data_IF_766365922925
#
_entry.id   IF_766365922925
#
_cell.length_a   1.000
_cell.length_b   1.000
_cell.length_c   1.000
_cell.angle_alpha   90.00
_cell.angle_beta   90.00
_cell.angle_gamma   90.00
#
_symmetry.space_group_name_H-M   'P 1'
#
loop_
_entity.id
_entity.type
_entity.pdbx_description
1 polymer ?
#
# COMPACT_ATOMS: atom_id res chain seq x y z
N UNK A 1 53.68 38.96 35.87
CA UNK A 1 54.53 39.75 34.89
C UNK A 1 53.91 40.51 34.10
N UNK A 2 53.75 41.18 32.71
CA UNK A 2 53.28 41.66 32.23
C UNK A 2 52.21 41.34 31.63
N UNK A 3 51.22 42.65 31.77
CA UNK A 3 51.36 43.82 31.33
C UNK A 3 50.63 44.19 29.90
N UNK A 4 49.77 44.82 29.58
CA UNK A 4 49.22 46.00 28.73
C UNK A 4 48.42 45.47 27.71
N UNK A 5 47.61 46.29 26.88
CA UNK A 5 46.55 46.31 26.38
C UNK A 5 47.12 47.01 24.84
N UNK A 6 45.58 47.05 23.79
CA UNK A 6 45.61 48.26 22.49
C UNK A 6 46.18 48.33 21.28
N UNK A 7 44.87 48.20 20.49
CA UNK A 7 45.11 48.74 19.08
C UNK A 7 43.74 47.94 18.34
N UNK A 8 42.87 48.60 18.35
CA UNK A 8 42.60 49.87 17.68
C UNK A 8 41.79 49.75 16.66
N UNK A 9 40.63 48.96 15.95
CA UNK A 9 39.80 49.68 14.59
C UNK A 9 38.33 49.08 15.03
N UNK A 10 37.36 50.14 15.35
CA UNK A 10 36.25 50.80 15.09
C UNK A 10 36.31 50.51 13.77
N UNK A 11 35.18 49.59 13.21
CA UNK A 11 34.02 49.51 11.62
C UNK A 11 32.71 49.58 12.56
N UNK A 12 32.00 51.11 11.78
CA UNK A 12 30.55 51.11 12.28
C UNK A 12 29.79 50.61 11.11
N UNK A 13 28.79 49.65 10.99
CA UNK A 13 27.42 49.68 10.36
C UNK A 13 27.51 49.43 9.03
N UNK A 14 26.67 48.35 8.43
CA UNK A 14 25.77 48.55 7.96
C UNK A 14 24.63 47.34 8.54
N UNK A 15 23.16 47.97 8.60
CA UNK A 15 22.30 47.39 8.78
C UNK A 15 21.62 46.50 7.27
N UNK A 16 21.31 45.01 8.14
CA UNK A 16 20.99 43.67 7.30
C UNK A 16 19.57 43.05 7.80
N UNK A 17 18.75 43.58 7.17
CA UNK A 17 16.91 42.63 7.48
C UNK A 17 17.27 41.19 7.99
N UNK A 18 16.47 40.31 8.26
CA UNK A 18 15.47 39.14 8.40
C UNK A 18 16.41 37.74 7.80
N UNK A 19 16.11 36.70 8.21
CA UNK A 19 14.87 35.75 8.91
C UNK A 19 15.38 34.86 9.25
N UNK A 20 14.61 33.71 9.95
CA UNK A 20 15.10 32.40 10.51
C UNK A 20 15.41 31.38 10.09
N UNK A 21 16.04 30.66 11.13
CA UNK A 21 15.86 29.21 10.98
C UNK A 21 15.43 28.29 9.48
N UNK A 22 16.42 27.85 9.21
CA UNK A 22 16.33 26.44 8.47
C UNK A 22 16.43 24.89 9.44
N UNK A 23 15.51 24.95 9.55
CA UNK A 23 15.14 23.52 10.15
C UNK A 23 15.94 22.21 9.02
N UNK A 24 16.39 21.49 10.09
CA UNK A 24 17.39 19.81 9.31
C UNK A 24 16.10 19.35 9.13
N UNK A 25 16.22 19.27 7.52
CA UNK A 25 15.12 18.22 6.55
C UNK A 25 15.82 16.67 7.07
N UNK A 26 15.00 15.70 7.38
CA UNK A 26 15.30 14.71 7.17
C UNK A 26 15.65 13.76 6.14
N UNK A 27 16.09 12.75 5.87
CA UNK A 27 16.66 11.92 4.74
C UNK A 27 15.02 11.68 3.81
N UNK A 28 15.15 11.53 2.58
CA UNK A 28 14.18 11.11 1.66
C UNK A 28 13.83 10.02 1.73
N UNK A 29 12.95 8.93 1.81
CA UNK A 29 13.48 7.58 1.42
C UNK A 29 13.49 7.54 -0.37
N UNK A 30 14.51 6.97 -1.03
CA UNK A 30 14.38 6.90 -2.30
C UNK A 30 13.13 6.23 -3.01
N UNK A 31 13.21 6.45 -4.51
CA UNK A 31 11.92 5.69 -4.94
C UNK A 31 11.89 4.25 -4.61
N UNK A 32 11.17 3.63 -4.10
CA UNK A 32 10.71 2.11 -4.28
C UNK A 32 10.87 1.95 -5.75
N UNK A 33 11.99 1.19 -7.12
CA UNK A 33 11.67 0.59 -7.49
C UNK A 33 10.61 0.33 -8.15
N UNK A 34 9.09 0.89 -9.01
CA UNK A 34 7.60 0.52 -9.51
C UNK A 34 8.28 -1.03 -10.36
N UNK A 35 8.30 -2.57 -9.93
CA UNK A 35 8.62 -3.12 -11.00
C UNK A 35 6.85 -3.08 -11.87
N UNK A 36 7.36 -2.74 -13.18
CA UNK A 36 5.77 -2.88 -13.94
C UNK A 36 4.63 -4.03 -14.05
N UNK A 37 3.96 -4.06 -14.12
CA UNK A 37 2.49 -4.63 -14.02
C UNK A 37 2.70 -5.88 -15.26
N UNK A 38 3.12 -7.34 -14.93
CA UNK A 38 2.91 -7.70 -15.86
C UNK A 38 1.46 -8.09 -16.83
N UNK A 39 1.30 -8.03 -17.74
CA UNK A 39 -0.08 -8.78 -18.00
C UNK A 39 0.28 -10.11 -18.48
N UNK A 40 -1.24 -10.81 -17.53
CA UNK A 40 -1.27 -12.14 -18.31
C UNK A 40 -2.49 -12.87 -17.63
N UNK A 41 -3.13 -12.73 -19.45
CA UNK A 41 -4.42 -13.26 -19.21
C UNK A 41 -4.57 -14.49 -18.16
N UNK A 42 -5.39 -14.22 -17.49
CA UNK A 42 -6.34 -15.18 -16.20
C UNK A 42 -7.54 -15.68 -17.27
N UNK A 43 -7.93 -16.53 -17.78
CA UNK A 43 -8.96 -17.49 -18.32
C UNK A 43 -10.33 -16.58 -18.57
N UNK A 44 -10.48 -15.53 -19.21
CA UNK A 44 -12.13 -14.80 -19.27
C UNK A 44 -11.82 -13.49 -18.86
N UNK A 45 -10.78 -12.85 -17.74
CA UNK A 45 -11.06 -11.34 -17.88
C UNK A 45 -9.32 -10.68 -18.05
N UNK A 46 -9.06 -9.86 -18.70
CA UNK A 46 -7.90 -8.98 -18.70
C UNK A 46 -7.84 -8.53 -17.38
N UNK A 47 -7.47 -8.75 -16.65
CA UNK A 47 -7.07 -7.96 -15.13
C UNK A 47 -5.45 -8.01 -15.26
N UNK A 48 -5.02 -6.79 -14.22
CA UNK A 48 -3.60 -6.25 -14.43
C UNK A 48 -3.18 -7.07 -13.00
N UNK A 49 -1.53 -7.75 -13.37
CA UNK A 49 -1.12 -8.45 -12.39
C UNK A 49 -0.32 -7.23 -11.57
N UNK A 50 0.11 -7.72 -9.96
CA UNK A 50 0.85 -6.84 -9.78
C UNK A 50 1.63 -7.42 -8.46
N UNK A 51 2.70 -7.15 -7.88
CA UNK A 51 3.34 -8.38 -6.65
C UNK A 51 2.85 -7.56 -5.53
N UNK A 52 2.17 -8.78 -4.29
CA UNK A 52 2.11 -8.56 -3.19
C UNK A 52 2.65 -7.17 -2.44
N UNK A 53 4.04 -6.99 -2.56
CA UNK A 53 4.71 -6.01 -2.09
C UNK A 53 4.58 -4.35 -2.90
N UNK A 54 3.55 -4.87 -4.34
CA UNK A 54 2.92 -3.12 -4.23
C UNK A 54 1.72 -2.65 -3.79
N UNK A 55 1.26 -3.43 -3.40
CA UNK A 55 -0.11 -3.21 -2.15
C UNK A 55 0.28 -2.40 -0.68
N UNK A 56 -0.96 -1.76 -0.38
CA UNK A 56 -0.92 -1.42 0.87
C UNK A 56 -0.66 -2.46 2.13
N UNK A 57 -0.23 -1.89 3.12
CA UNK A 57 0.53 -3.35 4.43
C UNK A 57 -0.86 -3.50 4.77
N UNK A 58 -1.76 -2.84 5.05
CA UNK A 58 -3.04 -3.38 5.14
C UNK A 58 -3.75 -4.43 4.62
N UNK A 59 -3.31 -4.72 3.04
CA UNK A 59 -3.59 -5.75 2.50
C UNK A 59 -2.93 -6.79 2.43
N UNK A 60 -1.63 -6.47 2.59
CA UNK A 60 -0.66 -7.42 3.33
C UNK A 60 -0.71 -8.57 4.34
N UNK A 61 -1.42 -7.78 5.64
CA UNK A 61 -1.98 -7.76 6.74
C UNK A 61 -3.36 -9.00 6.37
N UNK A 62 -4.35 -8.51 5.95
CA UNK A 62 -5.34 -9.43 5.27
C UNK A 62 -5.10 -10.61 4.19
N UNK A 63 -3.83 -10.89 3.31
CA UNK A 63 -3.51 -11.91 2.61
C UNK A 63 -2.94 -12.66 3.61
N UNK A 64 -2.07 -12.30 4.70
CA UNK A 64 -1.37 -12.81 5.71
C UNK A 64 -2.54 -14.13 6.53
N UNK A 65 -3.42 -13.22 6.80
CA UNK A 65 -4.81 -13.85 7.59
C UNK A 65 -5.35 -15.06 6.74
N UNK A 66 -5.88 -14.51 5.41
CA UNK A 66 -6.52 -15.61 4.95
C UNK A 66 -5.51 -16.84 4.76
N UNK A 67 -3.95 -16.53 4.32
CA UNK A 67 -3.12 -18.04 4.50
C UNK A 67 -2.94 -18.51 5.45
N UNK A 68 -3.59 -18.15 6.75
CA UNK A 68 -3.35 -18.65 7.92
C UNK A 68 -5.03 -19.21 8.44
N UNK A 69 -5.74 -19.34 7.52
CA UNK A 69 -7.15 -19.56 7.85
C UNK A 69 -7.85 -18.17 9.00
N UNK A 70 -7.38 -17.13 9.01
CA UNK A 70 -8.23 -16.58 9.93
C UNK A 70 -6.97 -17.07 11.66
N UNK A 71 -7.38 -16.12 12.50
CA UNK A 71 -9.18 -15.29 12.80
C UNK A 71 -9.30 -14.18 11.97
N UNK A 72 -10.33 -13.99 11.23
CA UNK A 72 -10.69 -12.69 10.82
C UNK A 72 -11.31 -11.55 11.41
N UNK A 73 -10.94 -10.28 11.51
CA UNK A 73 -11.41 -9.09 12.50
C UNK A 73 -13.08 -8.40 12.03
N UNK A 74 -13.56 -8.98 10.71
CA UNK A 74 -14.73 -8.70 10.82
C UNK A 74 -15.68 -9.59 10.29
N UNK A 75 -17.02 -9.85 10.65
CA UNK A 75 -18.26 -10.55 10.53
C UNK A 75 -18.49 -11.11 9.14
N UNK A 76 -18.20 -10.56 7.72
CA UNK A 76 -18.50 -10.80 6.27
C UNK A 76 -16.70 -11.08 5.91
N UNK A 77 -15.91 -11.43 6.55
CA UNK A 77 -14.33 -11.70 5.70
C UNK A 77 -15.01 -13.28 5.89
N UNK A 78 -14.62 -13.69 4.39
CA UNK A 78 -14.79 -15.17 4.27
C UNK A 78 -16.36 -15.29 3.82
N UNK A 79 -17.21 -14.48 3.49
CA UNK A 79 -18.56 -15.04 2.77
C UNK A 79 -18.20 -15.53 1.35
N UNK A 80 -18.62 -15.26 0.42
CA UNK A 80 -19.38 -15.56 -0.67
C UNK A 80 -19.03 -14.57 -1.56
N UNK A 81 -17.80 -13.91 -2.41
CA UNK A 81 -18.25 -13.43 -3.33
C UNK A 81 -19.25 -13.88 -4.58
N UNK A 82 -19.75 -12.95 -5.16
CA UNK A 82 -20.85 -13.62 -6.51
C UNK A 82 -19.60 -13.32 -7.52
N UNK A 83 -18.87 -12.53 -8.17
CA UNK A 83 -18.92 -11.85 -9.21
C UNK A 83 -20.10 -11.95 -9.84
N UNK A 84 -21.19 -10.88 -9.73
CA UNK A 84 -22.42 -10.71 -10.71
C UNK A 84 -21.81 -10.05 -12.21
N UNK A 85 -21.07 -8.82 -11.55
CA UNK A 85 -20.17 -7.82 -12.77
C UNK A 85 -18.89 -8.70 -13.75
N UNK A 86 -18.95 -9.76 -13.46
CA UNK A 86 -18.17 -10.68 -14.19
C UNK A 86 -16.48 -9.80 -14.64
N UNK A 87 -16.14 -9.19 -13.21
CA UNK A 87 -14.42 -8.53 -13.37
C UNK A 87 -13.80 -9.78 -13.20
N UNK A 88 -13.84 -10.86 -12.29
CA UNK A 88 -12.88 -12.25 -12.01
C UNK A 88 -13.19 -12.56 -12.65
N UNK A 89 -11.86 -13.93 -13.26
CA UNK A 89 -12.80 -15.07 -14.25
C UNK A 89 -13.56 -15.90 -13.71
N UNK A 90 -14.08 -16.38 -15.28
CA UNK A 90 -15.47 -17.36 -15.00
C UNK A 90 -14.77 -18.36 -13.72
N UNK A 91 -15.66 -18.52 -12.39
CA UNK A 91 -15.96 -19.83 -11.89
C UNK A 91 -16.79 -19.84 -11.11
N UNK A 92 -17.07 -21.89 -10.88
CA UNK A 92 -18.12 -22.26 -10.44
C UNK A 92 -18.57 -20.79 -8.99
N UNK A 93 -19.98 -21.16 -8.47
CA UNK A 93 -20.97 -20.27 -7.55
C UNK A 93 -20.09 -20.71 -6.52
N UNK A 94 -19.34 -19.85 -5.51
CA UNK A 94 -18.97 -20.30 -4.52
C UNK A 94 -17.33 -20.15 -4.14
N UNK A 95 -17.13 -19.92 -5.21
CA UNK A 95 -15.66 -19.91 -5.59
C UNK A 95 -14.39 -18.90 -5.29
N UNK A 96 -15.18 -17.61 -5.08
CA UNK A 96 -15.08 -16.48 -4.56
C UNK A 96 -15.32 -16.34 -3.23
N UNK A 97 -14.45 -15.90 -2.19
CA UNK A 97 -14.48 -15.29 -0.47
C UNK A 97 -14.18 -13.71 -0.62
N UNK A 98 -15.00 -13.15 -0.03
CA UNK A 98 -14.53 -11.73 0.12
C UNK A 98 -13.66 -11.31 1.87
N UNK A 99 -12.51 -10.46 1.90
CA UNK A 99 -12.58 -10.04 2.74
C UNK A 99 -12.02 -8.72 3.39
N UNK A 100 -11.74 -8.16 4.20
CA UNK A 100 -12.24 -6.98 4.17
C UNK A 100 -10.72 -6.47 4.56
N UNK A 101 -10.06 -5.21 4.11
CA UNK A 101 -8.79 -4.68 4.18
C UNK A 101 -9.09 -3.52 4.58
N UNK A 102 -8.40 -3.44 5.80
CA UNK A 102 -8.39 -2.16 6.77
C UNK A 102 -8.08 -0.87 6.30
N UNK A 103 -8.30 0.32 6.38
CA UNK A 103 -8.43 1.34 6.18
C UNK A 103 -8.28 2.76 7.23
N UNK A 104 -6.85 2.69 7.15
CA UNK A 104 -6.74 3.75 8.80
C UNK A 104 -7.17 4.95 8.68
N UNK A 105 -7.55 5.29 9.83
CA UNK A 105 -8.50 6.23 10.02
C UNK A 105 -9.98 6.27 10.10
N UNK A 106 -11.19 5.70 9.22
CA UNK A 106 -12.17 4.98 8.96
C UNK A 106 -12.58 4.34 10.10
N UNK A 107 -14.19 4.61 10.54
CA UNK A 107 -15.03 4.23 11.46
C UNK A 107 -15.80 2.70 10.91
N UNK A 108 -15.29 2.87 9.55
CA UNK A 108 -16.08 1.85 8.72
C UNK A 108 -15.15 1.10 7.82
N UNK A 109 -15.47 -0.32 7.36
CA UNK A 109 -14.77 -1.30 6.69
C UNK A 109 -14.45 -0.34 5.46
N UNK A 110 -14.75 1.05 5.13
CA UNK A 110 -13.85 1.36 3.99
C UNK A 110 -14.37 0.64 2.40
N UNK A 111 -13.44 0.74 1.25
CA UNK A 111 -13.94 0.27 0.09
C UNK A 111 -12.71 -1.17 -0.19
N UNK A 112 -11.96 -1.07 0.25
CA UNK A 112 -10.92 -1.97 0.41
C UNK A 112 -10.90 -3.29 0.64
N UNK A 113 -10.96 -4.44 -0.60
CA UNK A 113 -10.73 -5.74 -0.15
C UNK A 113 -9.98 -6.77 -1.39
N UNK A 114 -9.93 -7.57 -0.55
CA UNK A 114 -9.17 -8.73 -1.09
C UNK A 114 -10.46 -9.94 -1.62
N UNK A 115 -10.40 -10.55 -2.27
CA UNK A 115 -11.22 -11.46 -2.71
C UNK A 115 -10.00 -12.61 -3.39
N UNK A 116 -10.65 -13.99 -2.76
CA UNK A 116 -9.34 -15.10 -2.56
C UNK A 116 -10.68 -16.05 -3.47
N UNK A 117 -10.12 -16.71 -4.48
CA UNK A 117 -10.29 -17.80 -5.03
C UNK A 117 -10.34 -19.20 -4.67
N UNK A 118 -10.35 -20.29 -4.74
CA UNK A 118 -10.86 -21.49 -4.11
C UNK A 118 -9.20 -21.73 -3.41
N UNK A 119 -9.27 -22.00 -2.30
CA UNK A 119 -8.16 -22.82 -1.58
C UNK A 119 -6.82 -21.29 -1.33
N UNK A 120 -7.38 -20.29 -1.72
CA UNK A 120 -6.28 -19.24 -1.78
C UNK A 120 -5.31 -19.36 -3.10
N UNK A 121 -5.81 -20.32 -3.88
CA UNK A 121 -4.76 -20.53 -5.67
C UNK A 121 -4.58 -19.07 -6.51
N UNK A 122 -5.67 -18.05 -5.94
CA UNK A 122 -5.39 -16.43 -6.68
C UNK A 122 -6.13 -15.73 -5.57
N UNK A 123 -5.70 -14.62 -5.63
CA UNK A 123 -5.96 -13.56 -4.51
C UNK A 123 -5.65 -12.13 -5.99
N UNK A 124 -7.17 -11.73 -5.38
CA UNK A 124 -7.27 -10.24 -6.25
C UNK A 124 -7.86 -8.78 -4.90
N UNK A 125 -7.46 -7.68 -5.33
CA UNK A 125 -7.18 -6.61 -4.48
C UNK A 125 -8.12 -5.69 -5.22
N UNK A 126 -9.23 -5.08 -4.26
CA UNK A 126 -9.95 -4.13 -4.88
C UNK A 126 -9.56 -2.73 -4.17
N UNK A 127 -9.09 -1.74 -4.43
CA UNK A 127 -9.62 -0.28 -3.55
C UNK A 127 -11.06 0.57 -3.75
N UNK A 128 -11.70 0.14 -4.72
CA UNK A 128 -12.93 1.07 -4.69
C UNK A 128 -14.11 0.41 -4.96
N UNK A 129 -14.20 -0.32 -4.09
CA UNK A 129 -15.34 -1.91 -3.80
C UNK A 129 -16.06 -2.29 -4.60
N UNK A 130 -14.61 -3.13 -5.13
CA UNK A 130 -15.49 -4.07 -6.51
C UNK A 130 -15.55 -3.46 -7.85
N UNK A 131 -15.44 -1.95 -8.11
CA UNK A 131 -15.47 -1.12 -9.27
C UNK A 131 -14.30 -1.53 -10.62
N UNK A 132 -13.44 -2.25 -9.76
CA UNK A 132 -11.60 -2.46 -10.32
C UNK A 132 -10.97 -3.43 -9.73
N UNK A 133 -10.35 -4.38 -10.27
CA UNK A 133 -9.63 -5.62 -9.82
C UNK A 133 -7.35 -5.44 -10.24
N UNK A 134 -7.02 -5.71 -9.41
CA UNK A 134 -6.05 -6.18 -9.43
C UNK A 134 -5.39 -7.86 -8.92
N UNK A 135 -4.86 -8.54 -9.91
CA UNK A 135 -4.58 -9.95 -9.38
C UNK A 135 -3.25 -10.25 -8.15
N UNK A 136 -2.97 -10.34 -7.65
CA UNK A 136 -2.27 -10.46 -6.88
C UNK A 136 -0.93 -10.86 -6.83
N UNK A 137 0.30 -11.43 -7.78
CA UNK A 137 1.20 -12.46 -7.63
C UNK A 137 1.58 -12.64 -6.33
N UNK A 138 1.95 -13.56 -5.99
CA UNK A 138 2.33 -14.39 -4.22
C UNK A 138 4.22 -14.56 -4.48
N UNK A 139 4.75 -14.82 -3.45
CA UNK A 139 6.14 -14.83 -3.81
C UNK A 139 6.88 -16.24 -4.42
N UNK A 140 5.71 -17.45 -4.20
CA UNK A 140 6.07 -18.84 -4.67
C UNK A 140 5.42 -19.13 -6.52
N UNK A 141 4.96 -17.84 -6.78
CA UNK A 141 4.25 -18.09 -7.96
C UNK A 141 4.91 -16.76 -8.87
N UNK A 142 6.19 -16.55 -8.60
CA UNK A 142 7.34 -15.49 -9.32
C UNK A 142 7.92 -16.38 -10.28
N UNK A 143 7.77 -16.26 -11.55
CA UNK A 143 8.25 -16.84 -12.85
C UNK A 143 10.02 -17.30 -12.62
#
# INVERSE_FOLDING_TARGET
>A
MGTVDQLGRIVLAEPGTGIPGRASAAPTPAPAAATAPLRVAASGALIERVPRSALPGEALDTIALIQAGGPFPYERDGVTFGNYEEHLPDAPFGSYREYTVVTPGLEHRGARRIVAGDDGAALYYTADHYESFVEVILPDDQP
#
